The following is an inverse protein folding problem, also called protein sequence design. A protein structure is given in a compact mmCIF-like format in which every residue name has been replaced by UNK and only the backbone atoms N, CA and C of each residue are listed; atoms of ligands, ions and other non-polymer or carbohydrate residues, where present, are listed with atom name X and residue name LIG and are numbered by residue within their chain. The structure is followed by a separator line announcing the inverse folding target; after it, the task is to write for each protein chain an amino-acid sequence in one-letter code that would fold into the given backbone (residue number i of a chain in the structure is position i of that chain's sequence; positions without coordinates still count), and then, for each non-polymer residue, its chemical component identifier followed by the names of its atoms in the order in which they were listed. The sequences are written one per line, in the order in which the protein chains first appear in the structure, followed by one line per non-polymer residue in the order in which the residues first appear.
data_IF_822905285805
#
_entry.id   IF_822905285805
#
_cell.length_a   1.000
_cell.length_b   1.000
_cell.length_c   1.000
_cell.angle_alpha   90.00
_cell.angle_beta   90.00
_cell.angle_gamma   90.00
#
_symmetry.space_group_name_H-M   'P 1'
#
loop_
_entity.id
_entity.type
_entity.pdbx_description
1 polymer ?
#
# COMPACT_ATOMS: atom_id res chain seq x y z
N UNK A 1 -6.17 -35.89 19.28
CA UNK A 1 -5.61 -34.33 18.42
C UNK A 1 -6.60 -34.20 17.36
N UNK A 2 -7.06 -32.53 17.32
CA UNK A 2 -7.69 -32.39 15.88
C UNK A 2 -7.84 -31.27 15.42
N UNK A 3 -7.81 -31.06 14.12
CA UNK A 3 -7.07 -30.19 13.37
C UNK A 3 -8.09 -29.32 12.54
N UNK A 4 -8.40 -28.17 12.99
CA UNK A 4 -10.00 -27.88 12.62
C UNK A 4 -9.44 -26.50 11.29
N UNK A 5 -9.85 -26.24 10.38
CA UNK A 5 -9.16 -25.04 9.44
C UNK A 5 -10.87 -24.42 9.32
N UNK A 6 -11.19 -23.26 9.47
CA UNK A 6 -11.85 -22.24 9.40
C UNK A 6 -11.72 -20.94 8.41
N UNK A 7 -12.46 -20.40 7.47
CA UNK A 7 -11.93 -19.95 6.23
C UNK A 7 -13.11 -19.19 5.99
N UNK A 8 -13.43 -17.51 5.76
CA UNK A 8 -14.28 -16.75 5.17
C UNK A 8 -14.05 -16.80 3.81
N UNK A 9 -14.38 -17.51 2.77
CA UNK A 9 -14.22 -17.37 1.00
C UNK A 9 -15.86 -17.45 0.57
N UNK A 10 -15.72 -16.25 -0.41
CA UNK A 10 -16.71 -16.21 -1.44
C UNK A 10 -16.35 -16.94 -2.35
N UNK A 11 -16.84 -18.10 -2.36
CA UNK A 11 -16.84 -19.17 -3.91
C UNK A 11 -17.77 -18.58 -4.96
N UNK A 12 -17.00 -19.06 -6.52
CA UNK A 12 -18.34 -19.22 -7.32
C UNK A 12 -19.32 -20.26 -7.43
N UNK A 13 -20.16 -19.85 -8.35
CA UNK A 13 -21.16 -21.50 -8.45
C UNK A 13 -20.55 -22.16 -9.56
N UNK A 14 -20.71 -23.41 -8.75
CA UNK A 14 -19.63 -24.99 -8.94
C UNK A 14 -17.75 -24.67 -8.72
N UNK A 15 -17.73 -23.86 -7.75
CA UNK A 15 -16.51 -23.96 -6.79
C UNK A 15 -16.70 -24.73 -6.06
N UNK A 16 -15.33 -25.83 -5.31
CA UNK A 16 -15.08 -26.01 -3.65
C UNK A 16 -14.25 -25.60 -3.38
N UNK A 17 -14.09 -25.19 -2.21
CA UNK A 17 -12.53 -25.02 -1.60
C UNK A 17 -11.82 -26.05 -0.84
N UNK A 18 -10.41 -26.45 -0.97
CA UNK A 18 -9.71 -27.42 -0.41
C UNK A 18 -8.85 -26.86 0.62
N UNK A 19 -8.37 -27.85 1.40
CA UNK A 19 -6.78 -27.59 2.28
C UNK A 19 -6.02 -28.56 1.62
N UNK A 20 -4.65 -28.31 1.38
CA UNK A 20 -3.76 -29.13 1.27
C UNK A 20 -2.68 -29.08 2.19
N UNK A 21 -3.08 -29.67 3.17
CA UNK A 21 -2.29 -30.29 4.20
C UNK A 21 -1.05 -31.24 3.92
N UNK A 22 0.07 -30.51 5.00
CA UNK A 22 1.20 -31.70 5.03
C UNK A 22 2.01 -31.47 6.22
N UNK A 23 2.38 -32.67 6.44
CA UNK A 23 3.37 -32.85 7.56
C UNK A 23 4.85 -33.65 7.18
N UNK A 24 5.69 -32.74 7.61
CA UNK A 24 7.13 -32.98 8.06
C UNK A 24 7.19 -33.79 8.87
N UNK A 25 8.39 -34.41 8.89
CA UNK A 25 9.35 -35.35 9.82
C UNK A 25 10.81 -34.62 8.98
N UNK A 26 11.57 -34.15 10.40
CA UNK A 26 12.94 -33.92 10.35
C UNK A 26 13.82 -34.79 9.72
N UNK A 27 13.20 -35.96 9.76
CA UNK A 27 14.05 -37.73 9.25
C UNK A 27 13.58 -37.65 7.71
N UNK A 28 13.06 -36.39 6.96
CA UNK A 28 12.71 -36.52 5.57
C UNK A 28 10.94 -37.24 5.66
N UNK A 29 10.93 -38.05 6.17
CA UNK A 29 9.53 -38.15 5.96
C UNK A 29 8.30 -37.20 6.00
N UNK A 30 7.66 -37.44 4.71
CA UNK A 30 6.08 -36.00 4.60
C UNK A 30 5.05 -37.32 4.26
N UNK A 31 3.34 -36.43 4.92
CA UNK A 31 2.54 -36.88 4.08
C UNK A 31 1.44 -35.66 4.09
N UNK A 32 1.17 -35.53 3.31
CA UNK A 32 0.15 -34.78 2.16
C UNK A 32 -1.37 -35.75 1.94
N UNK A 33 -2.53 -34.73 2.65
CA UNK A 33 -3.58 -34.52 2.58
C UNK A 33 -4.28 -33.76 1.76
N UNK A 34 -5.20 -33.89 0.75
CA UNK A 34 -6.38 -32.88 0.82
C UNK A 34 -7.73 -32.97 1.45
N UNK A 35 -8.17 -31.90 1.58
CA UNK A 35 -9.25 -32.02 2.31
C UNK A 35 -10.09 -31.22 1.94
N UNK A 36 -11.79 -31.64 1.52
CA UNK A 36 -12.08 -30.82 0.93
C UNK A 36 -13.28 -30.21 1.82
N UNK A 37 -13.39 -28.68 1.97
CA UNK A 37 -13.86 -27.70 2.70
C UNK A 37 -15.75 -28.03 2.55
N UNK A 38 -16.57 -27.91 3.88
CA UNK A 38 -17.62 -27.79 4.29
C UNK A 38 -17.87 -26.49 4.34
N UNK A 39 -19.55 -25.99 3.48
CA UNK A 39 -19.77 -24.32 4.38
C UNK A 39 -21.59 -24.40 4.46
N UNK A 40 -21.74 -23.93 5.09
CA UNK A 40 -23.37 -24.18 5.27
C UNK A 40 -24.20 -22.69 4.78
N UNK A 41 -23.05 -21.59 4.66
CA UNK A 41 -24.23 -20.15 4.34
C UNK A 41 -23.24 -19.50 3.04
N UNK A 42 -22.32 -20.76 2.21
CA UNK A 42 -21.37 -20.57 0.88
C UNK A 42 -20.87 -19.54 1.05
N UNK A 43 -20.10 -19.24 2.31
CA UNK A 43 -19.79 -18.22 2.90
C UNK A 43 -18.04 -18.42 3.92
N UNK A 44 -18.37 -19.08 5.14
CA UNK A 44 -17.26 -19.56 5.82
C UNK A 44 -17.31 -21.48 5.78
N UNK A 45 -16.33 -21.28 4.89
CA UNK A 45 -15.97 -22.98 4.86
C UNK A 45 -15.02 -23.72 6.59
N UNK A 46 -15.45 -24.74 6.17
CA UNK A 46 -14.90 -25.31 7.44
C UNK A 46 -14.55 -26.94 7.22
N UNK A 47 -13.50 -27.28 7.89
CA UNK A 47 -12.78 -28.58 7.59
C UNK A 47 -12.40 -29.22 8.86
N UNK A 48 -12.82 -30.50 9.76
CA UNK A 48 -12.41 -31.28 10.49
C UNK A 48 -11.33 -32.48 10.41
N UNK A 49 -10.59 -32.91 10.49
CA UNK A 49 -9.19 -33.54 10.45
C UNK A 49 -8.86 -34.14 11.59
N UNK A 50 -8.48 -35.78 11.75
CA UNK A 50 -7.45 -36.27 12.59
C UNK A 50 -6.34 -37.18 12.46
N UNK A 51 -5.00 -36.86 12.72
CA UNK A 51 -4.18 -37.33 12.29
C UNK A 51 -3.36 -38.50 13.12
N UNK A 52 -3.23 -39.86 12.72
CA UNK A 52 -2.35 -40.70 13.38
C UNK A 52 -0.89 -40.70 13.43
N UNK A 53 -0.09 -40.32 14.14
CA UNK A 53 1.42 -40.18 14.35
C UNK A 53 1.73 -41.60 13.57
N UNK A 54 2.94 -41.09 12.96
CA UNK A 54 3.78 -42.45 12.34
C UNK A 54 4.75 -42.67 13.78
N UNK A 55 4.95 -43.49 14.68
CA UNK A 55 6.04 -43.59 15.93
C UNK A 55 7.23 -43.93 15.14
N UNK A 56 7.44 -44.57 13.83
CA UNK A 56 9.10 -44.01 13.33
C UNK A 56 9.26 -43.19 12.90
N UNK A 57 8.43 -42.26 12.64
CA UNK A 57 9.13 -40.94 11.85
C UNK A 57 7.59 -39.59 12.68
N UNK A 58 7.96 -39.27 13.72
CA UNK A 58 7.27 -38.12 14.40
C UNK A 58 7.27 -37.10 13.31
N UNK A 59 6.00 -36.55 13.21
CA UNK A 59 6.10 -35.26 12.65
C UNK A 59 6.93 -33.89 13.32
N UNK A 60 7.35 -33.22 12.73
CA UNK A 60 7.65 -31.91 13.03
C UNK A 60 6.70 -30.78 12.92
N UNK A 61 6.93 -30.85 11.52
CA UNK A 61 5.63 -29.65 11.48
C UNK A 61 4.56 -29.31 10.33
N UNK A 62 3.29 -29.32 10.63
CA UNK A 62 2.62 -28.57 9.69
C UNK A 62 2.63 -27.74 8.86
N UNK A 63 2.72 -28.11 7.44
CA UNK A 63 2.54 -26.54 6.57
C UNK A 63 1.05 -27.18 5.81
N UNK A 64 0.33 -25.95 5.62
CA UNK A 64 -0.68 -26.20 4.06
C UNK A 64 -1.28 -24.70 3.51
N UNK A 65 -2.05 -25.30 2.68
CA UNK A 65 -2.19 -24.06 1.94
C UNK A 65 -3.58 -24.39 0.97
N UNK A 66 -4.67 -23.09 0.91
CA UNK A 66 -5.68 -23.37 0.28
C UNK A 66 -5.93 -23.68 -1.27
N UNK A 67 -6.65 -24.25 -2.11
CA UNK A 67 -6.99 -24.02 -3.03
C UNK A 67 -8.37 -24.47 -3.49
N UNK A 68 -9.16 -23.73 -4.39
CA UNK A 68 -10.10 -23.65 -4.99
C UNK A 68 -10.38 -24.73 -6.27
N UNK A 69 -10.87 -25.67 -6.61
CA UNK A 69 -11.30 -26.49 -7.49
C UNK A 69 -12.70 -26.67 -8.01
N UNK A 70 -13.10 -26.82 -9.40
CA UNK A 70 -14.33 -26.95 -10.05
C UNK A 70 -14.54 -28.56 -9.14
N UNK A 71 -16.12 -28.85 -10.38
CA UNK A 71 -16.88 -29.73 -9.85
C UNK A 71 -16.20 -31.42 -9.96
N UNK A 72 -15.24 -31.17 -10.51
CA UNK A 72 -14.30 -32.50 -11.08
C UNK A 72 -13.12 -32.34 -10.50
N UNK A 73 -12.71 -31.59 -9.75
CA UNK A 73 -11.70 -31.29 -8.43
C UNK A 73 -10.38 -30.85 -9.19
N UNK A 74 -10.21 -30.08 -10.68
CA UNK A 74 -9.22 -29.68 -11.10
C UNK A 74 -8.75 -28.49 -10.26
N UNK A 75 -7.91 -28.08 -10.13
CA UNK A 75 -7.80 -26.25 -9.47
C UNK A 75 -7.84 -25.71 -10.13
N UNK A 76 -8.61 -24.71 -9.66
CA UNK A 76 -8.75 -23.04 -10.70
C UNK A 76 -8.07 -22.42 -10.00
N UNK A 77 -7.72 -21.96 -8.43
CA UNK A 77 -6.74 -21.13 -7.88
C UNK A 77 -6.02 -22.30 -6.77
N UNK A 78 -5.04 -21.36 -6.59
CA UNK A 78 -3.73 -21.71 -5.52
C UNK A 78 -4.14 -20.48 -4.52
N UNK A 79 -3.92 -20.14 -3.66
CA UNK A 79 -3.72 -19.13 -2.67
C UNK A 79 -1.95 -18.93 -3.03
N UNK A 80 -1.71 -17.25 -2.82
CA UNK A 80 -0.64 -16.90 -2.83
C UNK A 80 -0.11 -16.31 -1.60
N UNK A 81 0.71 -17.69 -1.50
CA UNK A 81 2.03 -17.94 0.05
C UNK A 81 3.01 -16.37 -0.37
N UNK A 82 3.40 -15.65 0.02
CA UNK A 82 4.66 -15.01 0.03
C UNK A 82 5.49 -15.73 1.19
N UNK A 83 4.69 -15.83 2.16
CA UNK A 83 5.10 -16.71 3.66
C UNK A 83 3.84 -18.26 3.86
N UNK A 84 4.60 -18.77 3.52
CA UNK A 84 4.21 -20.34 3.52
C UNK A 84 3.04 -20.44 5.37
N UNK A 85 2.20 -21.35 5.32
CA UNK A 85 1.53 -21.58 6.67
C UNK A 85 2.71 -22.64 7.31
N UNK A 86 3.21 -22.48 8.20
CA UNK A 86 4.16 -23.64 8.20
C UNK A 86 4.07 -23.33 10.54
N UNK A 87 4.10 -24.37 10.79
CA UNK A 87 3.55 -24.47 12.36
C UNK A 87 4.08 -25.99 12.81
N UNK A 88 4.69 -25.85 14.49
CA UNK A 88 5.07 -26.51 14.80
C UNK A 88 4.00 -27.86 15.31
N UNK A 89 4.49 -29.26 14.67
CA UNK A 89 3.32 -30.22 15.02
C UNK A 89 3.90 -30.79 16.12
N UNK A 90 2.58 -30.88 17.50
CA UNK A 90 2.98 -31.96 18.73
C UNK A 90 1.36 -32.55 19.07
N UNK A 91 1.95 -34.14 19.00
CA UNK A 91 0.62 -34.75 18.95
C UNK A 91 -0.33 -35.10 20.25
N UNK A 92 0.29 -34.04 21.26
CA UNK A 92 -0.63 -33.77 22.18
C UNK A 92 -1.80 -32.78 22.19
N UNK A 93 -1.26 -31.44 20.92
CA UNK A 93 -1.99 -30.42 21.00
C UNK A 93 -3.09 -30.89 19.85
N UNK A 94 -4.36 -29.84 19.91
CA UNK A 94 -5.58 -30.08 19.10
C UNK A 94 -4.95 -28.58 18.25
N UNK A 95 -5.17 -28.26 16.98
CA UNK A 95 -4.47 -26.93 16.45
C UNK A 95 -5.98 -26.28 15.26
N UNK A 96 -6.17 -25.55 15.70
CA UNK A 96 -7.05 -24.43 15.43
C UNK A 96 -6.86 -23.51 14.57
N UNK A 97 -6.83 -23.51 12.98
CA UNK A 97 -7.02 -22.65 12.53
C UNK A 97 -8.00 -21.59 11.63
N UNK A 98 -7.64 -20.26 12.13
CA UNK A 98 -9.00 -19.26 11.94
C UNK A 98 -7.99 -18.35 10.63
N UNK A 99 -8.54 -18.49 10.06
CA UNK A 99 -7.47 -18.19 8.65
C UNK A 99 -8.56 -16.97 8.00
N UNK A 100 -7.98 -16.91 6.87
CA UNK A 100 -8.54 -15.68 5.91
C UNK A 100 -7.98 -15.76 4.33
N UNK A 101 -8.35 -15.58 3.28
CA UNK A 101 -7.31 -16.28 2.05
C UNK A 101 -6.85 -14.95 1.37
N UNK A 102 -5.18 -15.55 0.91
CA UNK A 102 -4.53 -14.88 0.84
C UNK A 102 -4.34 -14.20 -0.65
N UNK A 103 -4.38 -13.10 -1.06
CA UNK A 103 -4.80 -12.31 -2.52
C UNK A 103 -3.88 -12.68 -3.52
N UNK A 104 -4.23 -12.66 -4.90
CA UNK A 104 -3.08 -13.02 -5.44
C UNK A 104 -2.45 -11.74 -6.07
N UNK A 105 -0.92 -11.45 -6.23
CA UNK A 105 -0.33 -10.15 -6.63
C UNK A 105 -0.71 -10.12 -8.40
N UNK A 106 -0.76 -8.74 -8.70
CA UNK A 106 -1.03 -8.60 -10.03
C UNK A 106 0.06 -9.11 -11.12
N UNK A 107 1.58 -8.69 -10.52
CA UNK A 107 2.30 -9.51 -11.19
C UNK A 107 2.40 -10.81 -11.51
N UNK A 108 1.36 -12.13 -10.54
CA UNK A 108 1.60 -13.46 -10.55
C UNK A 108 0.56 -13.44 -12.20
N UNK A 109 -0.58 -12.62 -12.19
CA UNK A 109 -1.30 -12.69 -13.94
C UNK A 109 -0.56 -13.00 -15.01
N UNK A 110 0.74 -12.50 -14.59
CA UNK A 110 1.83 -12.37 -16.18
C UNK A 110 2.83 -13.55 -16.01
N UNK A 111 2.93 -14.48 -15.29
CA UNK A 111 3.66 -15.34 -15.10
C UNK A 111 3.26 -16.63 -14.10
N UNK A 112 2.81 -17.63 -14.82
CA UNK A 112 2.71 -18.85 -13.50
C UNK A 112 0.76 -19.18 -13.47
N UNK A 113 0.38 -18.95 -14.54
CA UNK A 113 -0.91 -19.74 -14.87
C UNK A 113 -0.22 -21.08 -15.23
N UNK A 114 -0.71 -22.50 -14.48
CA UNK A 114 -0.33 -23.77 -14.41
C UNK A 114 1.09 -24.36 -13.25
N UNK A 115 -0.20 -24.94 -12.43
CA UNK A 115 0.43 -25.78 -11.75
C UNK A 115 1.86 -26.41 -10.67
N UNK A 116 2.34 -24.98 -10.48
CA UNK A 116 2.96 -25.11 -9.13
C UNK A 116 3.43 -25.17 -8.18
N UNK A 117 2.65 -26.47 -7.15
CA UNK A 117 2.99 -26.47 -5.70
C UNK A 117 3.67 -25.71 -5.25
N UNK A 118 3.57 -25.00 -4.19
CA UNK A 118 4.61 -24.18 -3.44
C UNK A 118 5.48 -25.16 -2.52
N UNK A 119 6.69 -25.04 -3.34
CA UNK A 119 8.34 -25.92 -2.69
C UNK A 119 8.24 -25.23 -1.93
N UNK A 120 8.23 -25.49 -0.11
CA UNK A 120 8.41 -25.49 0.86
C UNK A 120 9.57 -25.75 1.01
N UNK A 121 10.64 -24.99 1.39
CA UNK A 121 12.44 -24.66 1.38
C UNK A 121 11.81 -25.17 3.15
N UNK A 122 12.16 -26.47 3.45
CA UNK A 122 12.32 -27.22 4.85
C UNK A 122 13.54 -26.84 5.54
N UNK A 123 14.22 -26.40 4.24
CA UNK A 123 15.65 -25.98 5.14
C UNK A 123 16.00 -24.91 5.90
N UNK A 124 15.19 -23.75 5.47
CA UNK A 124 15.09 -22.46 5.36
C UNK A 124 14.08 -22.08 6.63
N UNK A 125 13.23 -23.87 7.13
CA UNK A 125 12.23 -23.40 7.87
C UNK A 125 12.90 -23.76 9.21
N UNK A 126 13.73 -25.30 8.95
CA UNK A 126 14.32 -25.37 10.60
C UNK A 126 15.57 -24.61 11.26
N UNK A 127 15.34 -23.01 10.34
CA UNK A 127 16.17 -22.32 10.92
C UNK A 127 15.40 -21.03 11.55
N UNK A 128 14.23 -21.20 11.63
CA UNK A 128 12.96 -20.20 12.30
C UNK A 128 13.23 -20.94 13.73
N UNK A 129 13.43 -19.92 14.30
CA UNK A 129 13.10 -20.46 16.05
C UNK A 129 11.40 -20.85 15.99
N UNK A 130 10.96 -21.82 16.02
CA UNK A 130 9.80 -22.54 16.66
C UNK A 130 9.28 -21.98 17.57
N UNK A 131 7.70 -21.14 17.50
CA UNK A 131 7.89 -20.25 18.43
C UNK A 131 6.74 -21.55 19.53
N UNK A 132 6.98 -21.38 20.73
CA UNK A 132 6.80 -22.31 22.05
C UNK A 132 5.10 -22.42 22.13
N UNK A 133 4.90 -23.71 22.42
CA UNK A 133 3.12 -24.20 22.20
C UNK A 133 3.44 -24.48 23.62
N UNK A 134 2.44 -23.78 24.51
CA UNK A 134 1.86 -24.07 25.88
C UNK A 134 0.72 -24.61 26.18
N UNK A 135 0.01 -24.75 27.27
CA UNK A 135 -0.98 -25.56 27.38
C UNK A 135 -2.02 -25.10 26.65
N UNK A 136 -2.72 -23.42 26.98
CA UNK A 136 -3.75 -23.21 26.06
C UNK A 136 -3.27 -21.57 25.24
N UNK A 137 -2.63 -21.88 24.02
CA UNK A 137 -1.56 -20.95 23.07
C UNK A 137 -3.06 -20.29 22.18
N UNK A 138 -2.52 -18.96 22.27
CA UNK A 138 -2.99 -18.58 20.95
C UNK A 138 -1.29 -18.33 20.03
N UNK A 139 -1.59 -18.16 18.84
CA UNK A 139 -0.41 -17.93 17.88
C UNK A 139 -0.76 -16.34 17.23
N UNK A 140 -1.14 -15.22 17.63
CA UNK A 140 -0.86 -14.10 16.60
C UNK A 140 0.54 -14.11 15.42
N UNK A 141 -0.53 -14.48 14.31
CA UNK A 141 0.03 -13.56 13.30
C UNK A 141 -0.43 -12.14 12.50
N UNK A 142 0.41 -11.75 11.67
CA UNK A 142 0.21 -10.44 11.14
C UNK A 142 1.07 -9.77 10.10
N UNK A 143 0.13 -9.42 8.78
CA UNK A 143 1.52 -8.43 7.35
C UNK A 143 1.22 -7.93 7.87
N UNK A 144 2.26 -6.94 7.56
CA UNK A 144 2.53 -5.45 7.65
C UNK A 144 3.69 -5.16 6.78
N UNK A 145 2.92 -5.30 5.06
CA UNK A 145 3.79 -5.05 4.15
C UNK A 145 4.52 -3.23 3.68
N UNK A 146 4.15 -2.46 4.43
CA UNK A 146 3.86 -1.30 5.05
C UNK A 146 4.90 -1.00 6.30
N UNK A 147 5.09 -1.45 6.78
CA UNK A 147 5.93 -0.63 7.45
C UNK A 147 7.51 0.19 7.46
N UNK A 148 7.75 0.80 8.38
CA UNK A 148 8.85 1.84 7.66
C UNK A 148 10.07 1.18 8.28
N UNK A 149 11.27 1.46 8.17
CA UNK A 149 12.80 1.75 8.25
C UNK A 149 12.67 1.53 9.67
N UNK A 150 13.14 0.85 11.45
CA UNK A 150 13.10 1.13 12.31
C UNK A 150 11.52 0.96 13.20
N UNK A 151 10.56 0.39 12.41
CA UNK A 151 9.78 0.14 12.85
C UNK A 151 9.46 -1.43 13.18
N UNK A 152 8.71 -1.66 14.24
CA UNK A 152 8.55 -3.28 14.69
C UNK A 152 6.85 -3.81 15.08
N UNK A 153 6.48 -4.23 15.53
CA UNK A 153 4.79 -5.34 15.61
C UNK A 153 5.28 -5.27 17.32
N UNK A 154 4.25 -4.67 17.64
CA UNK A 154 4.12 -5.26 19.06
C UNK A 154 2.34 -5.68 19.07
N UNK A 155 1.70 -6.27 20.20
CA UNK A 155 0.56 -6.58 20.53
C UNK A 155 0.25 -5.99 21.98
N UNK A 156 -0.88 -5.45 22.38
CA UNK A 156 -1.97 -4.91 22.90
C UNK A 156 -3.59 -5.47 23.46
N UNK A 157 -3.92 -6.17 24.37
CA UNK A 157 -4.87 -6.27 24.90
C UNK A 157 -5.45 -6.38 26.32
N UNK A 158 -6.85 -6.53 26.48
CA UNK A 158 -7.89 -6.50 27.67
C UNK A 158 -6.91 -7.33 28.47
N UNK A 159 -6.25 -7.94 29.36
CA UNK A 159 -6.23 -8.74 29.95
C UNK A 159 -4.12 -8.57 30.37
N UNK A 160 -3.64 -8.30 31.96
CA UNK A 160 -2.67 -8.29 31.93
C UNK A 160 -1.39 -8.89 31.52
N UNK A 161 -1.79 -10.04 30.62
CA UNK A 161 -1.01 -11.13 30.08
C UNK A 161 -0.71 -10.70 28.72
N UNK A 162 -1.41 -9.63 28.08
CA UNK A 162 -1.53 -8.76 26.78
C UNK A 162 -1.46 -7.14 27.35
N UNK A 163 -0.92 -6.96 28.64
CA UNK A 163 -0.61 -5.79 28.79
C UNK A 163 -1.55 -4.97 29.22
N UNK A 164 -2.94 -5.15 29.28
CA UNK A 164 -3.92 -4.38 29.68
C UNK A 164 -4.02 -2.99 29.04
N UNK A 165 -4.08 -3.05 28.12
CA UNK A 165 -4.08 -1.91 27.34
C UNK A 165 -3.02 -0.66 27.71
N UNK A 166 -1.61 -1.17 28.51
CA UNK A 166 -0.65 0.06 28.85
C UNK A 166 0.26 -0.12 27.75
N UNK A 167 0.70 1.23 27.02
CA UNK A 167 1.52 1.09 26.08
C UNK A 167 2.95 0.98 26.48
N UNK A 168 2.95 1.13 27.57
CA UNK A 168 4.36 0.39 28.01
C UNK A 168 4.84 -0.93 28.35
N UNK A 169 3.69 -2.07 28.47
CA UNK A 169 3.78 -3.53 28.54
C UNK A 169 3.07 -3.87 27.69
N UNK A 170 3.75 -3.78 26.10
CA UNK A 170 3.08 -4.28 25.14
C UNK A 170 4.02 -5.84 25.22
N UNK A 171 3.51 -6.74 24.54
CA UNK A 171 3.82 -7.61 23.64
C UNK A 171 4.81 -7.96 22.10
N UNK A 172 6.11 -7.51 22.38
CA UNK A 172 7.11 -7.29 20.98
C UNK A 172 6.67 -8.83 20.42
N UNK A 173 6.00 -8.63 18.96
CA UNK A 173 6.23 -9.75 18.22
C UNK A 173 7.34 -9.76 17.32
N UNK A 174 7.63 -11.15 16.66
CA UNK A 174 9.05 -11.51 16.33
C UNK A 174 8.64 -11.43 14.55
N UNK A 175 9.70 -10.73 13.88
CA UNK A 175 9.76 -11.20 12.42
C UNK A 175 9.91 -12.15 12.00
N UNK A 176 9.53 -12.59 10.94
CA UNK A 176 9.59 -13.81 10.16
C UNK A 176 10.01 -13.43 8.68
N UNK A 177 10.75 -12.45 8.44
CA UNK A 177 10.93 -11.69 7.33
C UNK A 177 9.89 -11.63 6.33
N UNK A 178 10.06 -10.99 4.91
CA UNK A 178 8.86 -11.02 3.96
C UNK A 178 7.77 -10.11 4.71
N UNK A 179 7.78 -9.29 5.90
CA UNK A 179 6.65 -8.33 6.00
C UNK A 179 6.19 -9.26 6.89
N UNK A 180 6.04 -10.66 7.58
CA UNK A 180 5.42 -10.98 8.32
C UNK A 180 6.05 -11.32 9.97
N UNK A 181 4.69 -11.37 10.90
CA UNK A 181 5.33 -10.98 12.27
C UNK A 181 4.69 -12.15 12.89
N UNK A 182 5.06 -12.89 14.32
CA UNK A 182 4.74 -13.95 14.70
C UNK A 182 4.61 -13.31 16.32
N UNK A 183 3.60 -13.99 17.32
CA UNK A 183 3.87 -14.20 18.61
C UNK A 183 2.79 -14.99 19.14
N UNK A 184 3.60 -16.13 20.15
CA UNK A 184 2.87 -17.12 20.84
C UNK A 184 2.69 -16.70 22.47
N UNK A 185 1.49 -16.87 22.36
CA UNK A 185 1.10 -16.75 23.84
C UNK A 185 0.33 -17.38 24.46
N UNK A 186 0.45 -17.63 25.99
CA UNK A 186 0.15 -18.90 27.10
C UNK A 186 -1.01 -17.59 27.56
N UNK A 187 -2.35 -18.37 26.97
CA UNK A 187 -3.62 -17.20 27.41
C UNK A 187 -4.46 -18.10 28.52
N UNK A 188 -3.95 -19.23 29.14
CA UNK A 188 -4.48 -20.05 30.59
C UNK A 188 -4.71 -18.93 31.18
N UNK A 189 -4.30 -17.52 31.27
CA UNK A 189 -5.26 -16.56 32.75
C UNK A 189 -6.52 -15.76 32.23
N UNK A 190 -6.79 -16.13 30.78
CA UNK A 190 -7.47 -14.66 30.05
C UNK A 190 -8.92 -15.30 30.13
N UNK A 191 -10.01 -15.30 30.41
CA UNK A 191 -11.33 -15.53 29.79
C UNK A 191 -11.59 -14.75 28.73
N UNK A 192 -12.50 -15.35 28.00
CA UNK A 192 -13.03 -14.78 26.92
C UNK A 192 -14.19 -13.84 27.26
N UNK A 193 -14.36 -12.97 26.41
CA UNK A 193 -13.78 -11.96 24.90
C UNK A 193 -12.30 -11.71 25.51
N UNK A 194 -11.21 -12.39 24.24
CA UNK A 194 -10.03 -11.84 24.27
C UNK A 194 -10.18 -10.72 23.13
N UNK A 195 -9.39 -9.19 23.87
CA UNK A 195 -9.50 -8.12 22.77
C UNK A 195 -7.97 -7.92 22.82
N UNK A 196 -7.66 -7.50 21.55
CA UNK A 196 -6.37 -7.14 21.10
C UNK A 196 -6.09 -6.41 19.93
N UNK A 197 -5.23 -5.83 19.60
CA UNK A 197 -4.86 -4.74 18.90
C UNK A 197 -3.35 -4.47 18.56
N UNK A 198 -2.87 -4.47 17.36
CA UNK A 198 -1.58 -4.27 16.68
C UNK A 198 -1.11 -3.24 17.08
N UNK A 199 -0.23 -2.80 17.57
CA UNK A 199 0.93 -1.11 17.54
C UNK A 199 2.13 -1.62 16.85
N UNK A 200 2.75 -0.66 16.51
CA UNK A 200 3.96 -0.25 16.14
C UNK A 200 4.77 0.29 17.08
N UNK A 201 5.98 -0.23 17.26
CA UNK A 201 6.72 0.00 18.42
C UNK A 201 7.87 0.52 17.11
N UNK A 202 9.02 1.68 17.78
CA UNK A 202 10.04 1.97 17.03
C UNK A 202 11.43 1.09 17.60
N UNK A 203 12.04 0.51 16.91
CA UNK A 203 13.13 -0.69 16.93
C UNK A 203 14.20 -0.04 18.36
N UNK A 204 14.56 0.89 17.79
CA UNK A 204 15.69 1.61 18.75
C UNK A 204 15.37 2.37 20.06
N UNK A 205 14.17 3.03 20.36
CA UNK A 205 13.63 3.63 21.72
C UNK A 205 12.71 2.13 22.21
N UNK A 206 12.39 1.60 22.09
CA UNK A 206 11.43 0.24 22.41
C UNK A 206 10.08 1.58 22.96
N UNK A 207 9.56 2.12 22.15
CA UNK A 207 8.53 3.03 22.71
C UNK A 207 7.53 2.74 21.47
N UNK A 208 6.32 3.21 22.21
CA UNK A 208 4.71 2.78 21.31
C UNK A 208 4.82 4.12 20.07
N UNK A 209 4.78 3.69 19.02
CA UNK A 209 4.97 4.98 17.98
C UNK A 209 3.32 5.11 17.83
N UNK A 210 2.38 3.93 17.23
CA UNK A 210 0.76 4.32 16.97
C UNK A 210 0.14 2.57 16.92
N UNK A 211 -0.97 3.05 17.00
CA UNK A 211 -1.99 1.56 17.04
C UNK A 211 -2.28 1.46 15.49
N UNK A 212 -2.88 -0.02 15.30
CA UNK A 212 -3.63 -0.49 13.77
C UNK A 212 -4.75 0.87 14.36
N UNK A 213 -5.11 0.47 13.37
CA UNK A 213 -6.71 1.35 12.46
C UNK A 213 -7.88 0.51 12.71
N UNK A 214 -9.16 0.85 13.16
CA UNK A 214 -10.30 0.40 13.15
C UNK A 214 -10.38 0.07 14.86
N UNK A 215 -11.28 -0.50 15.12
CA UNK A 215 -12.09 -1.04 16.45
C UNK A 215 -10.79 -2.48 16.99
N UNK A 216 -10.88 -2.76 18.11
CA UNK A 216 -10.47 -3.77 18.66
C UNK A 216 -10.35 -5.26 18.25
N UNK A 217 -9.92 -6.82 17.84
CA UNK A 217 -9.73 -7.64 17.49
C UNK A 217 -10.31 -8.36 18.79
N UNK A 218 -11.38 -8.51 18.51
CA UNK A 218 -11.93 -9.91 19.77
C UNK A 218 -11.86 -11.12 18.96
N UNK A 219 -11.31 -12.16 20.34
CA UNK A 219 -11.65 -13.89 19.89
C UNK A 219 -12.47 -13.82 21.02
N UNK A 220 -14.27 -14.43 21.15
CA UNK A 220 -14.92 -14.52 21.65
C UNK A 220 -14.99 -15.98 22.36
N UNK A 221 -14.54 -16.84 21.52
CA UNK A 221 -14.42 -18.00 22.15
C UNK A 221 -13.14 -18.41 23.36
N UNK A 222 -13.41 -19.21 24.21
CA UNK A 222 -12.69 -19.59 25.06
C UNK A 222 -11.20 -21.15 24.45
N UNK A 223 -10.29 -20.31 24.88
CA UNK A 223 -9.25 -21.70 24.54
C UNK A 223 -8.87 -22.99 25.81
N UNK A 224 -8.90 -23.84 25.50
CA UNK A 224 -8.82 -24.92 26.49
C UNK A 224 -7.65 -25.92 26.45
N UNK A 225 -7.41 -26.15 27.66
CA UNK A 225 -6.26 -26.87 27.77
C UNK A 225 -5.67 -27.94 26.47
N UNK A 226 -4.44 -27.95 26.23
CA UNK A 226 -3.95 -28.50 25.09
C UNK A 226 -4.65 -27.92 23.66
N UNK A 227 -5.21 -26.92 23.55
CA UNK A 227 -5.50 -26.20 22.22
C UNK A 227 -4.20 -25.31 21.93
N UNK A 228 -4.06 -25.47 20.44
CA UNK A 228 -3.37 -24.25 19.56
C UNK A 228 -4.04 -23.51 18.47
N UNK A 229 -4.98 -22.08 18.85
CA UNK A 229 -5.44 -21.44 18.01
C UNK A 229 -4.71 -20.52 17.50
N UNK A 230 -4.01 -20.86 16.04
CA UNK A 230 -3.69 -19.61 15.31
C UNK A 230 -4.65 -18.81 14.38
N UNK A 231 -4.00 -17.17 15.16
CA UNK A 231 -5.30 -16.60 14.55
C UNK A 231 -4.83 -15.44 13.44
N UNK A 232 -4.61 -15.53 12.19
CA UNK A 232 -4.03 -14.73 10.99
C UNK A 232 -4.91 -13.69 10.90
N UNK A 233 -4.27 -12.96 11.19
CA UNK A 233 -4.82 -11.18 11.82
C UNK A 233 -5.22 -10.54 10.33
N UNK A 234 -4.78 -11.03 9.33
CA UNK A 234 -5.32 -9.92 8.09
C UNK A 234 -3.92 -9.12 7.66
N UNK A 235 -4.27 -8.52 6.69
CA UNK A 235 -3.10 -7.10 6.76
C UNK A 235 -3.38 -6.64 8.58
N UNK A 236 -1.94 -6.19 8.95
CA UNK A 236 -2.19 -4.73 9.78
C UNK A 236 -2.78 -3.59 9.39
N UNK A 237 -3.81 -3.62 10.14
CA UNK A 237 -4.69 -2.27 9.41
C UNK A 237 -4.10 -1.12 9.90
N UNK A 238 -3.64 -0.72 8.33
CA UNK A 238 -3.50 0.86 8.13
C UNK A 238 -5.16 1.81 8.26
N UNK A 239 -4.76 2.85 8.32
CA UNK A 239 -5.96 3.76 8.19
C UNK A 239 -6.49 3.67 6.84
N UNK A 240 -7.20 2.99 5.96
CA UNK A 240 -7.71 2.94 4.96
C UNK A 240 -8.54 4.55 4.93
N UNK A 241 -8.48 5.03 4.15
CA UNK A 241 -10.05 6.26 3.82
C UNK A 241 -10.69 5.04 3.10
N UNK A 242 -11.47 5.43 3.73
CA UNK A 242 -12.76 5.05 2.72
C UNK A 242 -12.77 5.53 1.34
N UNK A 243 -13.34 4.63 0.42
CA UNK A 243 -13.56 5.50 -0.81
C UNK A 243 -14.82 6.37 -1.07
N UNK A 244 -15.48 6.95 0.23
CA UNK A 244 -16.78 7.56 0.68
C UNK A 244 -16.36 8.72 1.83
N UNK A 245 -15.26 8.89 2.10
CA UNK A 245 -14.71 10.09 3.02
C UNK A 245 -14.54 11.35 2.32
N UNK A 246 -15.61 11.85 2.88
CA UNK A 246 -16.35 12.73 2.44
C UNK A 246 -14.77 14.04 2.71
N UNK A 247 -13.71 14.36 1.68
CA UNK A 247 -13.49 15.64 2.38
C UNK A 247 -14.18 17.07 2.21
N UNK A 248 -14.33 17.57 3.67
CA UNK A 248 -14.93 18.86 3.20
C UNK A 248 -14.56 20.21 3.65
N UNK A 249 -13.59 20.62 2.56
CA UNK A 249 -13.06 21.72 2.53
C UNK A 249 -13.67 22.77 2.02
N UNK A 250 -13.95 23.58 2.27
CA UNK A 250 -14.03 25.10 1.62
C UNK A 250 -13.51 25.11 0.24
N UNK A 251 -11.93 25.32 0.27
CA UNK A 251 -11.11 25.57 -1.12
C UNK A 251 -10.17 24.27 -1.31
N UNK A 252 -10.31 23.80 -2.70
CA UNK A 252 -8.60 22.85 -3.19
C UNK A 252 -8.14 23.70 -4.07
N UNK A 253 -6.69 23.07 -3.81
CA UNK A 253 -5.92 23.77 -4.35
C UNK A 253 -4.92 22.49 -4.77
N UNK A 254 -5.34 22.60 -6.48
CA UNK A 254 -4.66 21.33 -6.97
C UNK A 254 -3.04 21.71 -7.61
N UNK A 255 -2.09 20.81 -7.97
CA UNK A 255 -1.45 21.11 -9.05
C UNK A 255 -1.89 20.58 -10.24
N UNK A 256 -1.41 21.04 -11.60
CA UNK A 256 -2.13 20.70 -12.54
C UNK A 256 -0.98 20.11 -13.44
N UNK A 257 0.04 19.28 -13.43
CA UNK A 257 0.46 18.49 -13.88
C UNK A 257 1.24 17.12 -13.58
N UNK A 258 0.57 15.95 -13.47
CA UNK A 258 0.45 14.72 -13.09
C UNK A 258 -0.99 14.75 -11.90
N UNK A 259 -1.52 16.21 -11.93
CA UNK A 259 -2.57 15.83 -10.60
C UNK A 259 -4.01 16.26 -11.68
N UNK A 260 -3.89 17.18 -12.24
CA UNK A 260 -5.90 17.36 -13.16
C UNK A 260 -5.15 16.95 -14.34
N UNK A 261 -3.56 17.26 -15.20
CA UNK A 261 -3.71 16.65 -16.47
C UNK A 261 -2.68 16.16 -16.88
N UNK A 262 -2.56 15.40 -17.41
CA UNK A 262 -1.53 13.86 -18.10
C UNK A 262 -0.42 14.88 -19.07
N UNK A 263 0.15 15.29 -18.74
CA UNK A 263 1.22 16.09 -19.98
C UNK A 263 2.68 15.54 -19.94
N UNK A 264 2.64 14.27 -19.44
CA UNK A 264 4.08 13.16 -19.53
C UNK A 264 4.37 12.95 -20.63
N UNK A 265 3.67 12.86 -21.56
CA UNK A 265 3.90 12.82 -23.14
C UNK A 265 4.67 13.58 -23.93
N UNK A 266 4.18 14.33 -23.72
CA UNK A 266 4.13 16.05 -24.61
C UNK A 266 5.77 16.65 -23.89
N UNK A 267 5.43 16.45 -22.35
CA UNK A 267 6.74 16.70 -22.11
C UNK A 267 7.98 15.62 -22.56
N UNK A 268 7.66 14.56 -22.54
CA UNK A 268 9.20 13.65 -22.54
C UNK A 268 9.72 13.52 -24.17
N UNK A 269 8.54 13.75 -25.08
CA UNK A 269 8.25 13.73 -26.64
C UNK A 269 9.34 15.46 -26.82
N UNK A 270 8.77 16.35 -26.15
CA UNK A 270 9.54 17.46 -26.28
C UNK A 270 11.19 17.78 -25.61
N UNK A 271 11.30 17.25 -24.46
CA UNK A 271 12.62 16.63 -23.91
C UNK A 271 13.44 16.15 -24.62
N UNK A 272 12.61 14.37 -25.26
CA UNK A 272 13.94 13.83 -26.28
C UNK A 272 14.21 14.60 -27.63
N UNK A 273 13.24 15.60 -28.18
CA UNK A 273 13.25 16.26 -29.62
C UNK A 273 14.76 17.23 -29.30
N UNK A 274 14.75 17.70 -27.88
CA UNK A 274 15.70 18.83 -27.40
C UNK A 274 17.24 17.94 -27.59
N UNK A 275 17.32 17.00 -26.94
CA UNK A 275 18.30 16.12 -26.76
C UNK A 275 18.81 15.46 -28.13
N UNK A 276 17.88 14.81 -28.99
CA UNK A 276 18.40 14.58 -30.32
C UNK A 276 18.61 15.88 -31.01
N UNK A 277 18.10 16.46 -31.27
CA UNK A 277 18.55 17.77 -31.93
C UNK A 277 20.40 18.54 -31.78
N UNK A 278 20.90 18.06 -30.47
CA UNK A 278 22.03 18.54 -30.07
C UNK A 278 22.69 17.50 -29.83
N UNK A 279 22.60 16.41 -30.38
CA UNK A 279 23.30 14.80 -30.11
C UNK A 279 23.40 14.01 -28.82
N UNK A 280 22.14 14.51 -28.13
CA UNK A 280 22.83 13.68 -26.93
C UNK A 280 21.70 12.19 -26.42
N UNK A 281 22.12 11.88 -25.76
CA UNK A 281 21.42 10.43 -25.67
C UNK A 281 19.88 10.71 -24.71
N UNK A 282 19.03 10.27 -25.72
CA UNK A 282 17.39 10.01 -25.31
C UNK A 282 16.89 9.79 -23.84
N UNK A 283 16.07 9.70 -23.48
CA UNK A 283 15.35 9.85 -22.08
C UNK A 283 13.92 8.85 -22.30
N UNK A 284 13.94 7.47 -21.42
CA UNK A 284 12.60 6.80 -21.04
C UNK A 284 11.61 7.60 -21.11
N UNK A 285 10.51 7.39 -21.09
CA UNK A 285 9.20 7.85 -20.24
C UNK A 285 9.28 8.30 -18.90
N UNK A 286 9.85 6.56 -18.24
CA UNK A 286 10.08 6.53 -16.96
C UNK A 286 11.24 7.64 -15.71
N UNK A 287 11.76 8.29 -16.68
CA UNK A 287 13.46 8.66 -16.64
C UNK A 287 12.99 9.97 -16.63
N UNK A 288 12.10 10.27 -17.87
CA UNK A 288 11.52 11.81 -17.62
C UNK A 288 10.12 12.00 -16.45
N UNK A 289 9.58 10.62 -16.50
CA UNK A 289 8.56 11.02 -15.35
C UNK A 289 9.05 11.34 -13.89
N UNK A 290 10.11 10.76 -13.84
CA UNK A 290 10.88 10.90 -12.42
C UNK A 290 11.75 12.35 -12.27
N UNK A 291 11.97 12.92 -13.32
CA UNK A 291 12.48 14.37 -13.53
C UNK A 291 11.85 15.77 -13.18
N UNK A 292 10.31 15.24 -13.80
CA UNK A 292 9.35 16.23 -13.37
C UNK A 292 9.36 16.66 -12.24
N UNK A 293 8.13 17.64 -12.41
CA UNK A 293 7.96 18.35 -11.00
C UNK A 293 8.20 19.34 -10.20
N UNK A 294 9.75 19.82 -10.39
CA UNK A 294 10.56 21.08 -10.08
C UNK A 294 10.44 22.41 -11.02
N UNK A 295 9.83 22.53 -12.40
CA UNK A 295 9.80 22.77 -13.44
C UNK A 295 10.42 22.37 -14.43
N UNK A 296 10.48 23.13 -15.89
CA UNK A 296 11.09 22.35 -16.81
C UNK A 296 12.72 22.83 -17.03
N UNK A 297 12.81 23.45 -16.82
CA UNK A 297 15.01 23.77 -16.18
C UNK A 297 14.97 22.96 -15.44
N UNK A 298 14.43 22.56 -15.01
CA UNK A 298 15.55 21.36 -14.00
C UNK A 298 15.40 19.68 -14.43
N UNK A 299 14.01 19.49 -15.21
CA UNK A 299 13.64 18.78 -16.26
C UNK A 299 15.22 18.46 -16.81
N UNK A 300 15.40 19.70 -18.04
CA UNK A 300 16.14 19.69 -18.95
C UNK A 300 17.69 19.51 -18.19
N UNK A 301 17.98 20.22 -17.55
CA UNK A 301 19.10 19.85 -16.80
C UNK A 301 19.94 18.54 -16.22
N UNK A 302 18.43 17.87 -15.88
CA UNK A 302 18.23 16.53 -15.24
C UNK A 302 18.52 15.39 -16.61
N UNK A 303 17.53 15.65 -17.34
CA UNK A 303 18.45 15.17 -18.82
C UNK A 303 19.08 15.02 -19.37
N UNK A 304 20.12 16.51 -19.37
CA UNK A 304 21.42 16.51 -19.82
C UNK A 304 22.18 16.08 -19.00
N UNK A 305 22.22 15.88 -17.69
CA UNK A 305 22.73 15.17 -16.78
C UNK A 305 24.20 16.55 -16.05
N UNK A 306 24.41 16.47 -15.05
CA UNK A 306 25.24 17.25 -14.74
C UNK A 306 26.79 17.47 -15.21
N UNK A 307 27.33 16.06 -15.25
CA UNK A 307 28.57 16.24 -15.63
C UNK A 307 28.89 16.47 -17.48
N UNK A 308 27.80 16.81 -18.16
CA UNK A 308 28.10 17.13 -19.22
C UNK A 308 27.86 18.71 -19.30
N UNK A 309 26.70 19.34 -18.10
CA UNK A 309 27.14 20.78 -18.11
C UNK A 309 28.28 21.30 -17.63
N UNK A 310 28.68 20.50 -16.49
CA UNK A 310 29.56 21.14 -15.90
C UNK A 310 31.13 21.24 -16.27
N UNK A 311 31.66 20.06 -17.93
CA UNK A 311 32.86 20.02 -18.71
C UNK A 311 32.14 20.63 -19.83
N UNK A 312 30.90 21.48 -19.98
CA UNK A 312 31.28 23.21 -20.73
C UNK A 312 30.99 22.11 -22.56
N UNK A 313 30.77 20.65 -22.34
CA UNK A 313 30.41 20.13 -23.27
C UNK A 313 29.33 20.18 -24.14
N UNK A 314 28.39 20.88 -23.38
CA UNK A 314 26.41 20.92 -24.23
C UNK A 314 26.71 22.63 -23.56
N UNK A 315 26.15 23.26 -24.52
CA UNK A 315 25.32 24.53 -24.14
C UNK A 315 24.15 24.67 -23.66
N UNK A 316 23.69 24.56 -22.49
CA UNK A 316 21.99 24.38 -21.96
C UNK A 316 21.27 25.27 -22.25
N UNK A 317 21.67 26.39 -22.88
CA UNK A 317 20.75 27.56 -23.21
C UNK A 317 20.25 27.47 -24.39
N UNK A 318 21.37 26.75 -25.18
CA UNK A 318 20.39 26.16 -26.85
C UNK A 318 19.71 25.11 -26.58
N UNK A 319 20.02 24.25 -26.00
CA UNK A 319 19.05 22.70 -25.55
C UNK A 319 17.47 23.20 -24.88
N UNK A 320 17.89 24.15 -24.20
CA UNK A 320 16.41 24.20 -23.44
C UNK A 320 15.58 25.73 -23.98
N UNK A 321 16.12 26.47 -25.08
CA UNK A 321 15.63 26.78 -25.96
C UNK A 321 14.85 25.72 -27.38
N UNK A 322 15.70 24.88 -27.76
CA UNK A 322 15.25 23.91 -28.41
C UNK A 322 13.93 23.04 -27.78
N UNK A 323 13.73 22.51 -26.73
CA UNK A 323 12.98 22.20 -25.81
C UNK A 323 11.69 23.36 -25.51
N UNK A 324 12.49 24.66 -25.46
CA UNK A 324 10.79 25.78 -25.39
C UNK A 324 10.15 25.99 -26.79
N UNK A 325 10.83 26.33 -27.67
CA UNK A 325 10.41 25.92 -28.92
C UNK A 325 9.48 24.82 -29.71
N UNK A 326 10.04 23.46 -29.42
CA UNK A 326 9.24 22.59 -29.51
C UNK A 326 7.78 22.58 -28.68
N UNK A 327 8.46 22.94 -27.22
CA UNK A 327 7.10 22.71 -26.03
C UNK A 327 5.85 23.14 -26.57
N UNK A 328 6.09 24.66 -26.84
CA UNK A 328 5.25 25.50 -27.49
C UNK A 328 4.30 25.27 -28.22
N UNK A 329 5.03 24.76 -29.39
CA UNK A 329 4.03 23.86 -30.38
C UNK A 329 3.35 22.44 -30.27
N UNK A 330 3.63 21.81 -29.20
CA UNK A 330 3.58 20.60 -29.34
C UNK A 330 2.79 20.22 -27.80
N UNK A 331 2.59 21.05 -26.73
CA UNK A 331 2.16 21.18 -25.50
C UNK A 331 0.87 20.74 -25.21
N UNK A 332 0.19 20.11 -26.61
CA UNK A 332 -1.49 20.07 -26.72
C UNK A 332 -1.65 18.41 -27.39
N UNK A 333 -0.50 17.77 -27.74
CA UNK A 333 -0.92 17.05 -28.68
C UNK A 333 -1.30 15.68 -27.96
N UNK A 334 -0.33 15.19 -26.58
CA UNK A 334 -1.18 14.15 -26.30
C UNK A 334 -2.14 14.55 -24.60
N UNK A 335 -1.63 15.69 -23.97
CA UNK A 335 -2.13 16.48 -22.96
C UNK A 335 -3.50 16.89 -23.09
N UNK A 336 -4.34 16.13 -21.96
CA UNK A 336 -5.61 16.20 -21.61
C UNK A 336 -5.85 15.86 -20.05
N UNK A 337 -6.70 16.14 -19.59
CA UNK A 337 -7.31 15.86 -18.30
C UNK A 337 -7.38 14.45 -18.18
N UNK A 338 -7.11 14.43 -16.89
CA UNK A 338 -6.92 12.80 -16.80
C UNK A 338 -9.00 12.00 -16.28
N UNK A 339 -9.03 10.85 -16.96
CA UNK A 339 -10.01 10.26 -16.31
C UNK A 339 -10.71 10.49 -15.33
N UNK A 340 -12.42 11.04 -15.00
CA UNK A 340 -12.74 11.57 -13.55
C UNK A 340 -12.21 13.14 -13.52
N UNK A 341 -11.75 13.23 -13.77
CA UNK A 341 -11.40 15.25 -13.41
C UNK A 341 -12.07 16.00 -13.50
N UNK A 342 -12.87 15.96 -14.90
CA UNK A 342 -14.20 17.01 -15.03
C UNK A 342 -15.12 16.86 -14.24
N UNK A 343 -15.83 15.82 -14.06
CA UNK A 343 -16.63 15.38 -13.40
C UNK A 343 -16.57 15.67 -11.73
N UNK A 344 -15.43 15.71 -11.26
CA UNK A 344 -14.95 15.76 -10.18
C UNK A 344 -14.74 17.27 -9.87
N UNK A 345 -14.63 18.11 -10.86
CA UNK A 345 -14.42 19.81 -10.53
C UNK A 345 -15.53 20.12 -10.57
N UNK A 346 -16.71 19.98 -11.57
CA UNK A 346 -17.87 20.15 -11.95
C UNK A 346 -18.97 19.84 -9.99
N UNK A 347 -18.66 18.63 -9.51
CA UNK A 347 -19.47 18.54 -8.89
C UNK A 347 -18.77 19.08 -7.55
N UNK A 348 -17.70 19.49 -7.13
CA UNK A 348 -16.94 20.23 -6.13
C UNK A 348 -17.65 21.79 -6.91
N UNK A 349 -17.84 22.82 -7.59
CA UNK A 349 -18.63 23.78 -8.05
C UNK A 349 -20.55 23.60 -7.67
N UNK A 350 -20.30 22.71 -8.34
CA UNK A 350 -21.77 22.60 -7.73
C UNK A 350 -22.33 22.71 -5.97
N UNK A 351 -20.92 21.95 -5.05
CA UNK A 351 -21.37 22.24 -3.82
C UNK A 351 -20.76 23.65 -3.35
N UNK A 352 -20.32 24.34 -3.93
CA UNK A 352 -20.27 25.84 -3.95
C UNK A 352 -18.70 25.88 -3.37
N UNK A 353 -18.14 24.95 -3.39
CA UNK A 353 -16.33 24.89 -3.54
C UNK A 353 -15.89 25.62 -4.43
N UNK A 354 -14.33 26.34 -3.42
CA UNK A 354 -13.53 27.09 -3.79
C UNK A 354 -12.77 26.64 -5.04
N UNK A 355 -11.98 26.84 -6.09
CA UNK A 355 -11.08 25.63 -6.87
C UNK A 355 -9.64 26.45 -7.23
N UNK A 356 -8.48 25.95 -6.58
CA UNK A 356 -7.46 27.02 -7.38
C UNK A 356 -6.10 25.67 -7.61
N UNK A 357 -5.39 26.06 -8.85
CA UNK A 357 -4.68 25.46 -9.52
C UNK A 357 -3.76 26.42 -9.18
N UNK A 358 -2.30 25.51 -8.74
CA UNK A 358 -0.63 25.71 -8.43
C UNK A 358 0.78 24.92 -9.21
N UNK A 359 0.90 25.89 -10.43
CA UNK A 359 1.90 24.89 -10.39
C UNK A 359 3.11 25.55 -11.14
N UNK A 360 4.24 24.93 -11.22
CA UNK A 360 5.64 25.03 -11.21
C UNK A 360 6.28 25.93 -13.02
N UNK A 361 4.65 25.41 -13.31
CA UNK A 361 4.42 25.90 -15.05
C UNK A 361 4.71 27.66 -15.02
N UNK A 362 5.48 28.26 -16.00
CA UNK A 362 5.04 29.41 -16.31
C UNK A 362 3.90 30.17 -16.30
N UNK A 363 3.06 30.96 -15.48
CA UNK A 363 2.31 31.80 -15.55
C UNK A 363 1.54 31.66 -16.46
N UNK A 364 1.57 32.18 -17.71
CA UNK A 364 0.74 32.00 -18.83
C UNK A 364 0.50 31.29 -19.26
N UNK A 365 1.50 30.00 -18.94
CA UNK A 365 1.11 28.91 -19.73
C UNK A 365 0.04 27.96 -18.61
N UNK A 366 0.10 28.71 -17.33
CA UNK A 366 -0.70 27.60 -16.65
C UNK A 366 -2.31 28.46 -16.50
N UNK A 367 -2.41 29.45 -16.99
CA UNK A 367 -3.73 29.84 -17.08
C UNK A 367 -4.20 29.83 -18.54
N UNK A 368 -3.32 29.91 -19.30
CA UNK A 368 -3.93 29.51 -20.86
C UNK A 368 -4.26 27.61 -20.87
N UNK A 369 -3.92 26.66 -19.94
CA UNK A 369 -4.07 25.78 -19.87
C UNK A 369 -5.72 25.42 -19.08
N UNK A 370 -5.58 26.09 -18.10
CA UNK A 370 -6.68 26.33 -17.10
C UNK A 370 -8.12 26.41 -18.04
N UNK A 371 -7.48 27.65 -18.15
CA UNK A 371 -8.70 28.14 -19.37
C UNK A 371 -9.47 27.21 -20.42
N UNK A 372 -8.35 26.50 -21.10
CA UNK A 372 -8.53 25.24 -22.57
C UNK A 372 -9.14 24.87 -21.59
N UNK A 373 -9.01 23.60 -21.13
CA UNK A 373 -9.61 22.38 -20.41
C UNK A 373 -10.33 22.70 -19.32
N UNK A 374 -10.51 23.25 -18.29
CA UNK A 374 -11.12 23.52 -16.90
C UNK A 374 -12.18 24.60 -17.24
N UNK A 375 -11.87 25.45 -18.41
CA UNK A 375 -12.81 27.20 -18.39
C UNK A 375 -13.23 27.52 -16.58
N UNK A 376 -14.47 27.70 -16.23
CA UNK A 376 -15.14 28.83 -15.44
C UNK A 376 -14.99 27.75 -14.46
N UNK A 377 -14.44 26.35 -14.27
CA UNK A 377 -14.30 25.67 -13.26
C UNK A 377 -13.06 26.03 -12.35
N UNK A 378 -12.16 26.38 -12.28
CA UNK A 378 -11.16 27.16 -11.87
C UNK A 378 -10.93 28.26 -11.57
N UNK A 379 -11.46 29.03 -10.30
CA UNK A 379 -11.40 30.14 -10.12
C UNK A 379 -10.22 30.94 -10.27
N UNK A 380 -9.03 30.52 -9.70
CA UNK A 380 -7.66 31.14 -10.31
C UNK A 380 -6.19 30.19 -10.17
N UNK A 381 -5.72 30.46 -10.86
CA UNK A 381 -4.24 29.56 -12.12
C UNK A 381 -3.62 30.67 -11.50
N UNK A 382 -2.73 29.82 -10.49
CA UNK A 382 -1.20 30.74 -10.37
C UNK A 382 -0.15 29.85 -10.82
N UNK A 383 0.89 30.15 -11.92
CA UNK A 383 2.36 29.56 -12.54
C UNK A 383 3.35 30.61 -11.99
N UNK A 384 4.17 30.01 -11.86
CA UNK A 384 5.68 30.72 -11.74
C UNK A 384 5.50 32.18 -12.51
N UNK A 385 5.77 32.96 -11.87
CA UNK A 385 6.26 34.55 -12.26
C UNK A 385 6.97 35.16 -11.54
N UNK A 386 8.02 35.95 -11.91
CA UNK A 386 8.83 36.98 -11.09
C UNK A 386 8.27 37.59 -9.79
N UNK A 387 8.50 37.97 -8.70
CA UNK A 387 8.37 38.00 -7.57
C UNK A 387 7.46 37.40 -6.81
N UNK A 388 7.35 35.79 -7.03
CA UNK A 388 6.74 34.74 -6.32
C UNK A 388 7.84 33.49 -6.53
N UNK A 389 7.71 33.29 -5.13
CA UNK A 389 8.61 31.75 -5.42
C UNK A 389 7.91 30.23 -5.59
N UNK A 390 8.35 29.74 -6.49
CA UNK A 390 7.37 28.29 -6.95
C UNK A 390 7.66 27.17 -6.00
N UNK A 391 6.80 26.67 -5.88
CA UNK A 391 6.81 25.48 -5.31
C UNK A 391 8.01 24.65 -4.98
N UNK A 392 8.50 24.74 -3.75
CA UNK A 392 7.67 23.91 -2.77
C UNK A 392 7.39 25.64 -1.55
N UNK A 393 8.13 26.48 -1.97
CA UNK A 393 8.22 27.70 -1.62
C UNK A 393 6.01 28.07 -1.22
N UNK A 394 6.26 28.63 -0.39
CA UNK A 394 4.29 28.89 0.05
C UNK A 394 3.45 29.98 -0.79
N UNK A 395 4.39 30.66 -1.17
CA UNK A 395 4.03 31.83 -1.82
C UNK A 395 3.42 31.64 -3.22
N UNK A 396 2.93 30.84 -3.98
CA UNK A 396 2.05 30.47 -4.74
C UNK A 396 1.12 30.24 -4.43
N UNK A 397 0.81 29.53 -2.97
CA UNK A 397 0.00 28.84 -2.46
C UNK A 397 -1.07 30.14 -1.76
N UNK A 398 0.02 30.52 -1.50
CA UNK A 398 -0.49 32.33 -0.34
C UNK A 398 -1.20 33.10 -1.41
N UNK A 399 -0.85 33.82 -2.37
CA UNK A 399 -1.62 34.21 -3.26
C UNK A 399 -2.73 33.79 -4.09
N UNK A 400 -2.64 32.47 -4.29
CA UNK A 400 -3.97 31.85 -4.58
C UNK A 400 -5.20 31.96 -3.84
N UNK A 401 -4.71 31.54 -2.49
CA UNK A 401 -5.61 31.89 -1.24
C UNK A 401 -6.11 33.35 -1.34
N UNK A 402 -5.64 34.08 -1.54
CA UNK A 402 -5.47 35.62 -1.07
C UNK A 402 -6.70 36.03 -2.39
N UNK A 403 -6.38 35.79 -3.54
CA UNK A 403 -6.91 36.32 -4.86
C UNK A 403 -8.80 34.96 -4.69
N UNK A 404 -8.58 33.76 -4.21
CA UNK A 404 -10.37 33.40 -3.67
C UNK A 404 -10.54 34.08 -2.29
N UNK A 405 -10.14 34.64 -1.64
CA UNK A 405 -10.46 35.90 -0.21
C UNK A 405 -10.97 34.67 0.71
N UNK A 406 -10.10 33.13 0.62
CA UNK A 406 -9.91 31.84 1.34
C UNK A 406 -9.64 31.48 2.19
N UNK A 407 -9.67 31.03 3.56
CA UNK A 407 -9.15 30.81 4.95
C UNK A 407 -8.31 29.45 4.64
N UNK A 408 -7.53 29.22 4.99
CA UNK A 408 -6.14 28.30 4.87
C UNK A 408 -6.43 26.79 5.80
N UNK A 409 -7.06 27.61 7.07
CA UNK A 409 -7.61 26.58 7.72
C UNK A 409 -9.26 25.43 7.31
N UNK A 410 -9.08 26.08 5.88
CA UNK A 410 -10.49 25.65 5.48
C UNK A 410 -10.10 24.82 4.14
N UNK A 411 -9.01 24.58 4.09
CA UNK A 411 -8.61 24.70 2.55
C UNK A 411 -7.50 23.33 2.22
N UNK A 412 -7.42 22.69 1.25
CA UNK A 412 -6.49 21.98 1.13
C UNK A 412 -5.25 21.69 -0.16
N UNK A 413 -4.39 21.08 -0.07
CA UNK A 413 -3.72 21.27 -1.21
C UNK A 413 -3.62 19.62 -1.65
N UNK A 414 -3.77 19.52 -2.99
CA UNK A 414 -3.76 18.51 -4.08
C UNK A 414 -2.86 18.39 -4.66
N UNK A 415 -1.52 16.84 -4.82
CA UNK A 415 -0.59 16.90 -6.13
C UNK A 415 -0.10 15.26 -6.05
N UNK A 416 0.63 15.19 -6.69
CA UNK A 416 1.30 13.92 -7.01
C UNK A 416 2.48 14.14 -6.73
N UNK A 417 3.06 14.79 -6.20
CA UNK A 417 4.95 14.70 -5.97
C UNK A 417 5.33 15.19 -4.82
N UNK A 418 6.78 14.94 -3.97
CA UNK A 418 7.33 15.04 -3.07
C UNK A 418 7.54 16.69 -3.18
N UNK A 419 7.19 17.71 -4.16
CA UNK A 419 7.44 19.00 -4.05
C UNK A 419 5.77 19.39 -3.74
N UNK A 420 4.68 18.44 -4.08
CA UNK A 420 3.51 18.86 -3.81
C UNK A 420 3.42 18.57 -1.98
N UNK A 421 3.86 17.68 -1.89
CA UNK A 421 3.70 17.14 -0.29
C UNK A 421 4.85 18.43 0.53
N UNK A 422 5.81 18.80 0.39
CA UNK A 422 6.68 19.71 1.07
C UNK A 422 6.03 21.20 1.04
N UNK A 423 5.23 21.60 -0.37
CA UNK A 423 4.36 22.91 -0.36
C UNK A 423 3.61 23.02 0.50
N UNK A 424 2.47 21.59 1.11
CA UNK A 424 1.42 21.76 1.58
C UNK A 424 2.28 22.18 3.42
N UNK A 425 2.85 21.02 3.29
CA UNK A 425 3.89 21.21 4.75
C UNK A 425 4.18 23.01 5.02
N UNK A 426 5.06 23.50 4.15
CA UNK A 426 5.54 25.07 4.16
C UNK A 426 4.30 25.57 4.06
N UNK A 427 3.20 25.55 3.61
CA UNK A 427 1.75 26.23 3.37
C UNK A 427 1.16 26.12 4.50
N UNK A 428 1.53 25.10 5.60
CA UNK A 428 0.60 24.74 7.13
C UNK A 428 -0.68 24.22 6.71
N UNK A 429 -1.21 23.49 5.23
CA UNK A 429 -2.21 22.74 4.84
C UNK A 429 -2.45 20.97 4.96
N UNK A 430 -3.30 20.62 5.06
CA UNK A 430 -3.24 19.16 5.10
C UNK A 430 -3.46 18.89 3.19
N UNK A 431 -2.45 17.74 3.20
CA UNK A 431 -1.84 17.35 1.62
C UNK A 431 -2.72 16.23 1.60
N UNK A 432 -3.58 15.86 0.27
CA UNK A 432 -3.88 14.69 -0.52
C UNK A 432 -2.82 14.30 -2.05
N UNK A 433 -2.42 13.31 -1.35
CA UNK A 433 -1.40 12.71 -2.47
C UNK A 433 -2.26 12.13 -3.31
N UNK A 434 -2.16 12.27 -5.04
CA UNK A 434 -3.21 11.15 -6.38
C UNK A 434 -1.99 10.12 -6.20
N UNK A 435 -2.40 8.94 -6.41
CA UNK A 435 -1.92 7.81 -7.41
C UNK A 435 -1.87 7.64 -8.46
N UNK A 436 -2.62 8.55 -9.56
CA UNK A 436 -2.57 8.53 -10.43
C UNK A 436 -1.11 9.31 -11.48
N UNK A 437 -0.57 9.95 -10.82
CA UNK A 437 -0.01 11.13 -11.14
C UNK A 437 1.42 10.78 -11.41
N UNK A 438 2.76 11.25 -11.11
CA UNK A 438 3.99 11.03 -11.60
C UNK A 438 5.17 9.99 -10.57
N UNK A 439 3.81 10.22 -9.46
CA UNK A 439 5.38 9.57 -8.43
C UNK A 439 4.21 8.02 -7.62
N UNK A 440 4.96 7.37 -7.54
CA UNK A 440 4.47 6.32 -6.85
C UNK A 440 3.93 6.19 -5.09
N UNK A 441 3.05 5.40 -4.58
CA UNK A 441 2.70 5.10 -3.25
C UNK A 441 3.92 5.34 -2.57
N UNK A 442 4.92 4.40 -3.00
CA UNK A 442 6.00 4.51 -1.76
C UNK A 442 6.85 4.89 -2.06
N UNK A 443 7.05 6.06 -3.09
CA UNK A 443 8.03 7.35 -2.94
C UNK A 443 7.60 8.17 -2.44
N UNK A 444 6.03 8.82 -2.35
CA UNK A 444 5.48 9.72 -1.85
C UNK A 444 5.36 9.28 -0.03
N UNK A 445 5.32 7.88 0.37
CA UNK A 445 5.33 7.82 1.66
C UNK A 445 6.86 8.26 2.14
N UNK A 446 7.74 7.82 1.35
CA UNK A 446 9.22 8.42 1.96
C UNK A 446 8.95 9.68 2.25
N UNK A 447 8.67 10.68 1.36
CA UNK A 447 8.71 12.12 1.20
C UNK A 447 7.42 12.85 2.12
N UNK A 448 6.89 12.13 3.33
CA UNK A 448 6.07 12.44 3.86
C UNK A 448 4.62 12.75 3.71
N UNK A 449 4.07 11.78 2.82
CA UNK A 449 2.57 11.64 2.39
C UNK A 449 2.27 10.73 3.44
N UNK A 450 1.34 10.99 4.05
CA UNK A 450 -0.07 10.38 5.19
C UNK A 450 -1.56 10.30 4.26
N UNK A 451 -1.91 10.59 3.59
CA UNK A 451 -3.71 10.71 2.71
C UNK A 451 -3.28 10.37 1.25
N UNK A 452 -4.11 9.31 0.72
CA UNK A 452 -3.90 9.10 -0.73
C UNK A 452 -4.98 8.67 -1.39
N UNK A 453 -5.04 9.15 -2.44
CA UNK A 453 -6.52 8.80 -3.49
C UNK A 453 -6.08 8.22 -4.99
N UNK A 454 -6.88 7.11 -5.24
CA UNK A 454 -6.44 6.79 -6.54
C UNK A 454 -7.14 7.02 -7.72
N UNK A 455 -8.80 7.40 -7.19
CA UNK A 455 -9.53 8.34 -8.21
C UNK A 455 -10.10 9.24 -7.84
N UNK A 456 -9.94 10.78 -8.81
CA UNK A 456 -10.50 11.50 -8.50
C UNK A 456 -12.04 11.51 -8.27
N UNK A 457 -12.67 10.70 -7.82
CA UNK A 457 -14.24 10.83 -7.01
C UNK A 457 -14.21 10.47 -5.91
N UNK A 458 -12.61 9.91 -4.97
CA UNK A 458 -12.64 10.29 -4.13
C UNK A 458 -12.11 11.77 -3.27
N UNK A 459 -12.17 12.34 -4.11
CA UNK A 459 -12.43 13.77 -3.25
C UNK A 459 -13.50 14.69 -2.94
N UNK A 460 -14.64 13.95 -3.39
CA UNK A 460 -15.92 14.57 -3.31
C UNK A 460 -16.41 13.57 -1.87
#
# INVERSE_FOLDING_TARGET
MKINFSLPYKAHWGEMLCVNLTFYSSRGASQEVKLLMSTRDGYHWMVETSTRENRQHPFDLIYYYYTVVDEDGKVLRTESVDSPRVYVYDSSKSYIFDDFWLEEKPAARMATAIGRTPKVDVESYERMECMPLFGETIIFKVHAPRLHEGEAIALLGNHPTLGNWNIDHFLQMKSLGKHEWVLSVNVAPIDAPIEFKYIIVNTDTQRFKRWEYGGNRTLDERIYQDEVHVLHGGDFRIKKFPPHAQFDFETYVFDLDGTLISSLEDLASSCNYALRANQLPERSIEEVRMMVGNGVKLLMERAIGKERLESGEVDFDRVFQDFRNHYMVHNLDETAPYPGIMDMLKELKARGKNIAVVSNKFYAATEELCRHFFGDLVDVAIGEREGIEKKPAPDTVNEALRLLHADRETAVYIGDSDVDVMTARNSHMPCISVLWGFRDCDFLSEHGATIYVSAPDQLL
#
